data_IF_424296535517
#
_entry.id   IF_424296535517
#
_cell.length_a   1.000
_cell.length_b   1.000
_cell.length_c   1.000
_cell.angle_alpha   90.00
_cell.angle_beta   90.00
_cell.angle_gamma   90.00
#
_symmetry.space_group_name_H-M   'P 1'
#
loop_
_entity.id
_entity.type
_entity.pdbx_description
1 polymer ?
#
# COMPACT_ATOMS: atom_id res chain seq x y z
N UNK A 1 30.49 -15.36 -0.27
CA UNK A 1 30.06 -14.00 -0.24
C UNK A 1 29.72 -13.58 -1.44
N UNK A 2 29.90 -14.13 -2.68
CA UNK A 2 29.50 -14.06 -4.29
C UNK A 2 27.53 -14.00 -4.24
N UNK A 3 27.31 -14.52 -3.25
CA UNK A 3 26.12 -15.35 -3.53
C UNK A 3 25.01 -14.48 -2.66
N UNK A 4 25.98 -13.67 -1.27
CA UNK A 4 24.81 -13.27 -0.79
C UNK A 4 24.93 -11.82 -1.40
N UNK A 5 25.43 -11.03 -2.07
CA UNK A 5 25.25 -9.65 -2.75
C UNK A 5 25.14 -9.81 -3.99
N UNK A 6 25.05 -11.05 -4.71
CA UNK A 6 23.78 -11.04 -6.13
C UNK A 6 22.11 -11.36 -5.42
N UNK A 7 22.54 -12.25 -4.60
CA UNK A 7 20.93 -12.27 -3.93
C UNK A 7 20.42 -10.67 -3.13
N UNK A 8 21.35 -9.88 -2.17
CA UNK A 8 21.21 -8.91 -1.97
C UNK A 8 20.75 -7.89 -3.02
N UNK A 9 21.61 -7.63 -4.32
CA UNK A 9 21.42 -6.85 -4.76
C UNK A 9 19.90 -7.43 -5.94
N UNK A 10 19.43 -8.39 -5.97
CA UNK A 10 18.12 -8.88 -6.44
C UNK A 10 17.29 -8.41 -5.91
N UNK A 11 17.21 -8.86 -4.28
CA UNK A 11 16.33 -8.23 -3.50
C UNK A 11 16.03 -6.65 -3.43
N UNK A 12 16.74 -5.82 -3.53
CA UNK A 12 16.90 -4.28 -3.81
C UNK A 12 16.52 -3.79 -5.33
N UNK A 13 16.42 -4.77 -6.25
CA UNK A 13 16.22 -4.17 -7.48
C UNK A 13 14.85 -4.90 -7.76
N UNK A 14 13.94 -5.73 -6.93
CA UNK A 14 12.62 -5.84 -6.96
C UNK A 14 11.87 -5.54 -5.93
N UNK A 15 12.37 -5.00 -4.86
CA UNK A 15 11.79 -3.85 -4.17
C UNK A 15 11.79 -2.25 -4.82
N UNK A 16 12.93 -2.09 -5.87
CA UNK A 16 12.75 -0.65 -6.58
C UNK A 16 11.58 -0.65 -7.28
N UNK A 17 11.80 -2.09 -8.10
CA UNK A 17 10.51 -2.50 -9.24
C UNK A 17 9.33 -2.19 -8.97
N UNK A 18 8.93 -2.53 -7.35
CA UNK A 18 7.91 -2.94 -6.86
C UNK A 18 7.50 -1.56 -6.04
N UNK A 19 8.37 -0.74 -5.90
CA UNK A 19 8.24 0.99 -5.81
C UNK A 19 7.66 1.54 -6.83
N UNK A 20 8.43 1.29 -8.12
CA UNK A 20 7.92 1.97 -9.31
C UNK A 20 6.38 1.45 -9.75
N UNK A 21 6.13 0.66 -9.73
CA UNK A 21 4.48 -0.16 -9.84
C UNK A 21 3.79 0.70 -8.71
N UNK A 22 3.92 0.41 -7.49
CA UNK A 22 3.05 1.12 -6.79
C UNK A 22 2.72 3.02 -6.74
N UNK A 23 3.52 3.37 -7.34
CA UNK A 23 3.18 4.59 -7.58
C UNK A 23 2.23 4.67 -9.10
N UNK A 24 2.32 3.92 -10.09
CA UNK A 24 1.33 3.88 -10.57
C UNK A 24 -0.13 2.91 -10.41
N UNK A 25 -0.15 2.22 -9.31
CA UNK A 25 -1.10 1.81 -8.52
C UNK A 25 -1.48 2.99 -8.27
N UNK A 26 -0.79 4.04 -7.02
CA UNK A 26 -1.77 4.98 -6.67
C UNK A 26 -2.37 6.07 -7.08
N UNK A 27 -1.75 6.61 -8.71
CA UNK A 27 -2.55 7.42 -9.68
C UNK A 27 -3.96 6.40 -9.53
N UNK A 28 -3.73 5.37 -10.44
CA UNK A 28 -4.97 4.64 -10.61
C UNK A 28 -6.13 4.24 -10.23
N UNK A 29 -5.63 3.79 -8.86
CA UNK A 29 -6.59 3.20 -7.75
C UNK A 29 -7.07 3.44 -6.50
N UNK A 30 -5.39 4.61 -6.06
CA UNK A 30 -5.94 5.23 -5.01
C UNK A 30 -4.91 4.67 -3.69
N UNK A 31 -5.19 5.51 -2.79
CA UNK A 31 -3.83 4.88 -1.51
C UNK A 31 -4.07 3.86 -0.62
N UNK A 32 -5.21 3.28 -0.52
CA UNK A 32 -5.30 1.84 0.46
C UNK A 32 -5.67 0.84 -0.23
N UNK A 33 -5.77 0.49 -1.51
CA UNK A 33 -5.74 -0.04 -2.82
C UNK A 33 -4.57 -0.89 -2.87
N UNK A 34 -3.90 0.87 -3.44
CA UNK A 34 -1.88 0.61 -3.94
C UNK A 34 -1.31 -0.03 -3.27
N UNK A 35 -1.80 0.52 -1.88
CA UNK A 35 -0.75 0.08 -0.72
C UNK A 35 -0.87 -1.11 -0.16
N UNK A 36 -2.46 -1.93 -0.11
CA UNK A 36 -3.21 -3.35 0.27
C UNK A 36 -1.73 -4.39 -0.82
N UNK A 37 -1.80 -3.76 -1.95
CA UNK A 37 -1.24 -4.60 -2.88
C UNK A 37 0.27 -5.11 -2.88
N UNK A 38 0.87 -3.18 -2.94
CA UNK A 38 2.20 -3.28 -2.45
C UNK A 38 2.37 -4.10 -1.10
N UNK A 39 1.87 -4.25 0.13
CA UNK A 39 2.11 -4.59 1.26
C UNK A 39 1.95 -6.55 1.21
N UNK A 40 0.75 -6.66 0.69
CA UNK A 40 0.71 -8.27 -0.12
C UNK A 40 1.72 -8.64 -0.88
N UNK A 41 2.09 -8.39 -1.60
CA UNK A 41 3.33 -8.60 -3.00
C UNK A 41 4.74 -8.83 -1.80
N UNK A 42 4.81 -7.91 -1.54
CA UNK A 42 6.20 -7.50 -0.31
C UNK A 42 6.13 -8.79 0.22
N UNK A 43 4.89 -9.24 1.53
CA UNK A 43 5.32 -9.92 2.47
C UNK A 43 5.46 -11.24 1.87
N UNK A 44 4.07 -11.62 0.74
CA UNK A 44 4.61 -12.79 0.16
C UNK A 44 5.63 -13.04 -0.69
N UNK A 45 6.82 -11.95 -1.30
CA UNK A 45 7.61 -11.70 -1.45
C UNK A 45 9.03 -12.22 -0.30
N UNK A 46 8.76 -11.67 0.27
CA UNK A 46 10.26 -11.44 1.61
C UNK A 46 9.63 -13.15 2.51
N UNK A 47 8.69 -14.18 1.88
CA UNK A 47 8.61 -15.36 2.95
C UNK A 47 7.71 -15.61 3.86
N UNK A 48 6.52 -14.60 3.85
CA UNK A 48 6.08 -14.66 4.71
C UNK A 48 4.80 -16.07 4.41
N UNK A 49 4.84 -16.84 4.96
CA UNK A 49 3.97 -18.11 4.80
C UNK A 49 2.36 -17.91 5.48
N UNK A 50 2.13 -16.81 6.68
CA UNK A 50 1.09 -17.31 6.96
C UNK A 50 0.48 -16.12 5.83
N UNK A 51 -0.30 -16.41 5.23
CA UNK A 51 -1.37 -15.19 4.26
C UNK A 51 -2.52 -15.11 5.11
N UNK A 52 -3.39 -15.95 5.53
CA UNK A 52 -4.40 -15.25 6.47
C UNK A 52 -3.97 -13.49 7.32
N UNK A 53 -2.53 -14.03 7.71
CA UNK A 53 -2.17 -12.33 8.73
C UNK A 53 -1.97 -11.66 7.31
N UNK A 54 -1.41 -11.93 6.12
CA UNK A 54 -0.90 -10.69 5.42
C UNK A 54 -1.87 -10.27 4.66
N UNK A 55 -3.21 -10.87 4.70
CA UNK A 55 -4.57 -10.43 4.00
C UNK A 55 -5.11 -9.18 5.07
N UNK A 56 -4.61 -10.04 6.24
CA UNK A 56 -5.71 -8.87 7.50
C UNK A 56 -4.61 -7.24 7.37
N UNK A 57 -3.03 -7.67 7.41
CA UNK A 57 -2.34 -6.65 7.88
C UNK A 57 -2.55 -5.87 6.50
N UNK A 58 -2.58 -5.97 5.33
CA UNK A 58 -2.33 -5.76 3.95
C UNK A 58 -3.83 -4.76 3.94
N UNK A 59 -4.99 -4.58 4.52
CA UNK A 59 -5.92 -4.26 4.55
C UNK A 59 -6.30 -3.23 6.21
N UNK A 60 -5.65 -3.59 6.99
CA UNK A 60 -5.72 -3.17 8.11
C UNK A 60 -5.00 -1.80 8.24
N UNK A 61 -3.88 -2.14 7.94
CA UNK A 61 -2.80 -0.94 8.04
C UNK A 61 -3.07 0.20 7.45
N UNK A 62 -3.65 -0.03 6.24
CA UNK A 62 -3.06 1.03 4.89
C UNK A 62 -4.92 1.64 5.69
N UNK A 63 -6.04 1.24 5.79
CA UNK A 63 -7.01 1.80 5.96
C UNK A 63 -7.02 2.72 7.69
N UNK A 64 -6.64 2.34 8.32
CA UNK A 64 -6.02 3.21 9.34
C UNK A 64 -5.04 4.20 9.16
N UNK A 65 -4.07 4.09 8.44
CA UNK A 65 -3.50 5.17 8.30
C UNK A 65 -3.79 6.35 7.46
N UNK A 66 -4.65 5.88 6.30
CA UNK A 66 -5.93 6.71 5.27
C UNK A 66 -6.54 7.28 6.40
N UNK A 67 -7.06 7.44 7.51
CA UNK A 67 -8.18 7.63 8.36
C UNK A 67 -7.50 8.22 9.06
N UNK A 68 -5.98 8.27 9.58
CA UNK A 68 -5.38 8.96 10.71
C UNK A 68 -4.87 10.09 9.64
N UNK A 69 -4.61 9.95 8.45
CA UNK A 69 -3.67 11.06 7.73
C UNK A 69 -5.40 12.06 7.03
N UNK A 70 -6.31 11.65 7.44
CA UNK A 70 -7.20 12.17 7.02
C UNK A 70 -7.99 12.87 7.75
N UNK A 71 -8.25 12.48 8.55
CA UNK A 71 -9.43 13.51 9.87
C UNK A 71 -8.36 13.71 11.17
N UNK A 72 -6.70 13.14 11.23
CA UNK A 72 -6.59 14.06 12.59
C UNK A 72 -5.55 14.68 11.88
N UNK A 73 -4.58 14.09 11.03
CA UNK A 73 -3.89 15.22 10.23
C UNK A 73 -4.38 16.37 8.91
N UNK A 74 -5.43 15.97 8.19
CA UNK A 74 -5.78 16.86 7.58
C UNK A 74 -5.03 16.67 6.36
N UNK A 75 -4.17 15.65 5.86
CA UNK A 75 -3.18 15.39 4.79
C UNK A 75 -4.61 14.74 3.86
N UNK A 76 -4.27 15.54 2.51
CA UNK A 76 -5.18 14.96 1.28
C UNK A 76 -3.94 13.77 0.51
N UNK A 77 -4.87 12.24 0.99
CA UNK A 77 -4.02 11.05 0.30
C UNK A 77 -4.62 11.11 -1.48
N UNK A 78 -4.40 10.56 -2.21
CA UNK A 78 -4.95 10.42 -3.77
C UNK A 78 -6.25 9.42 -3.21
N UNK A 79 -7.50 10.02 -3.72
CA UNK A 79 -8.72 9.53 -2.94
C UNK A 79 -8.98 8.29 -3.63
N UNK A 80 -9.52 7.56 -2.59
CA UNK A 80 -10.56 6.57 -3.03
C UNK A 80 -11.33 6.79 -3.68
N UNK A 81 -11.53 5.47 -4.84
CA UNK A 81 -12.91 5.98 -5.67
C UNK A 81 -13.99 5.71 -5.32
N UNK A 82 -14.35 5.02 -4.07
CA UNK A 82 -15.46 4.96 -3.23
C UNK A 82 -16.21 6.97 -2.83
N UNK A 83 -15.00 7.99 -2.98
CA UNK A 83 -15.34 9.16 -2.69
C UNK A 83 -16.15 9.74 -3.71
N UNK A 84 -16.79 9.53 -4.91
CA UNK A 84 -17.47 9.66 -5.90
C UNK A 84 -19.02 9.92 -5.49
N UNK A 85 -19.44 9.01 -4.55
CA UNK A 85 -20.61 8.54 -3.96
C UNK A 85 -21.17 10.20 -3.47
N UNK A 86 -22.58 10.57 -4.33
CA UNK A 86 -22.73 11.75 -3.15
C UNK A 86 -23.54 11.77 -1.66
N UNK A 87 -23.33 10.13 -1.19
CA UNK A 87 -23.10 9.99 0.58
C UNK A 87 -22.44 10.19 1.19
N UNK A 88 -21.49 11.25 0.87
CA UNK A 88 -20.27 11.41 1.45
C UNK A 88 -20.24 12.75 1.68
N UNK A 89 -21.13 13.71 2.07
CA UNK A 89 -20.71 14.98 1.98
C UNK A 89 -20.31 15.52 3.79
N UNK A 90 -19.39 14.55 4.03
CA UNK A 90 -18.74 14.73 5.12
C UNK A 90 -17.12 15.37 5.11
N UNK A 91 -17.33 16.22 4.10
CA UNK A 91 -15.86 16.77 4.07
C UNK A 91 -16.54 18.67 4.77
N UNK A 92 -17.08 18.92 4.40
CA UNK A 92 -17.84 20.38 4.52
C UNK A 92 -18.34 20.56 6.37
N UNK A 93 -17.86 19.51 7.24
CA UNK A 93 -18.07 20.06 9.24
C UNK A 93 -16.88 19.49 9.55
#
# INVERSE_FOLDING_TARGET
MRDLDREAITNVTVTLCIMAVYVLLMVNIGFVLGSAVMIAVMSTYFGNRNYYLTAVVSISIPMALFFLFRRVLLVELPPFPIDIYPLTHWSLI
#
